data_IF_285257969178
#
_entry.id   IF_285257969178
#
_cell.length_a   1.000
_cell.length_b   1.000
_cell.length_c   1.000
_cell.angle_alpha   90.00
_cell.angle_beta   90.00
_cell.angle_gamma   90.00
#
_symmetry.space_group_name_H-M   'P 1'
#
loop_
_entity.id
_entity.type
_entity.pdbx_description
1 polymer ?
#
# COMPACT_ATOMS: atom_id res chain seq x y z
N UNK A 1 -7.96 -11.99 3.16
CA UNK A 1 -6.47 -10.86 3.54
C UNK A 1 -6.42 -10.37 1.81
N UNK A 2 -6.04 -9.16 2.15
CA UNK A 2 -5.72 -8.25 1.32
C UNK A 2 -4.77 -7.33 0.91
N UNK A 3 -3.50 -7.24 -0.19
CA UNK A 3 -2.40 -6.43 -0.50
C UNK A 3 -2.37 -4.80 0.32
N UNK A 4 -1.77 -4.17 0.95
CA UNK A 4 -2.06 -2.86 1.43
C UNK A 4 -1.07 -2.18 0.97
N UNK A 5 -1.61 -1.58 -0.47
CA UNK A 5 -0.48 -0.66 -1.14
C UNK A 5 0.12 0.75 -0.58
N UNK A 6 0.92 1.10 -0.50
CA UNK A 6 1.54 2.59 0.10
C UNK A 6 0.50 3.77 -0.32
N UNK A 7 0.36 3.88 -1.26
CA UNK A 7 -0.53 5.33 -1.54
C UNK A 7 -1.98 5.15 -0.74
N UNK A 8 -2.50 4.68 -0.15
CA UNK A 8 -3.61 4.41 1.01
C UNK A 8 -3.41 5.02 1.99
N UNK A 9 -1.87 4.93 2.90
CA UNK A 9 -1.59 5.77 3.71
C UNK A 9 -0.87 7.24 3.32
N UNK A 10 -0.58 7.67 2.06
CA UNK A 10 -0.66 8.61 1.44
C UNK A 10 -2.22 9.62 1.64
N UNK A 11 -3.16 9.12 1.23
CA UNK A 11 -4.51 9.46 0.97
C UNK A 11 -4.96 9.81 2.61
N UNK A 12 -4.41 8.69 3.61
CA UNK A 12 -5.30 9.05 4.56
C UNK A 12 -4.13 9.84 5.18
N UNK A 13 -3.14 10.05 5.33
CA UNK A 13 -2.52 11.11 6.51
C UNK A 13 -2.22 12.33 5.60
N UNK A 14 -1.58 12.37 4.07
CA UNK A 14 -1.04 13.47 3.59
C UNK A 14 -2.30 14.56 3.49
N UNK A 15 -1.77 15.96 4.22
CA UNK A 15 -2.39 17.04 4.21
C UNK A 15 -2.10 17.89 3.27
N UNK A 16 -2.97 18.34 1.77
CA UNK A 16 -2.44 18.90 0.58
C UNK A 16 -2.50 20.22 0.69
N UNK A 17 -1.92 21.10 0.44
CA UNK A 17 -1.86 22.49 1.15
C UNK A 17 -2.50 23.33 0.19
N UNK A 18 -3.30 22.58 -1.09
CA UNK A 18 -4.44 23.19 -1.59
C UNK A 18 -6.00 22.30 -1.48
N UNK A 19 -7.19 22.61 -2.29
CA UNK A 19 -8.10 22.43 -2.15
C UNK A 19 -7.70 21.54 -2.86
N UNK A 20 -8.66 19.99 -2.25
CA UNK A 20 -8.85 18.87 -3.12
C UNK A 20 -10.14 18.77 -3.90
N UNK A 21 -9.72 18.34 -5.25
CA UNK A 21 -11.10 17.85 -6.10
C UNK A 21 -11.74 17.00 -5.36
N UNK A 22 -12.98 16.86 -5.64
CA UNK A 22 -14.13 15.91 -4.84
C UNK A 22 -13.36 14.55 -5.19
N UNK A 23 -13.20 14.10 -6.35
CA UNK A 23 -12.64 12.86 -6.49
C UNK A 23 -11.56 12.40 -5.23
N UNK A 24 -10.50 13.19 -5.32
CA UNK A 24 -9.20 13.32 -4.18
C UNK A 24 -10.05 13.18 -2.72
N UNK A 25 -11.11 14.12 -2.46
CA UNK A 25 -11.75 13.78 -0.84
C UNK A 25 -12.07 12.73 -0.87
N UNK A 26 -13.06 11.75 -1.95
CA UNK A 26 -13.86 10.85 -2.02
C UNK A 26 -12.79 9.75 -1.75
N UNK A 27 -10.97 9.98 -2.34
CA UNK A 27 -10.27 8.90 -2.36
C UNK A 27 -9.68 8.98 -0.99
N UNK A 28 -9.54 10.55 -0.12
CA UNK A 28 -9.53 10.52 1.41
C UNK A 28 -10.28 9.97 1.69
N UNK A 29 -11.36 10.04 2.05
CA UNK A 29 -11.96 9.09 3.00
C UNK A 29 -12.13 8.03 2.31
N UNK A 30 -12.02 7.24 1.60
CA UNK A 30 -12.13 6.13 1.84
C UNK A 30 -10.84 5.74 2.12
N UNK A 31 -9.61 5.68 2.08
CA UNK A 31 -8.71 5.83 2.59
C UNK A 31 -8.74 5.97 4.19
N UNK A 32 -8.86 6.76 4.76
CA UNK A 32 -8.89 7.17 5.92
C UNK A 32 -10.08 5.69 6.73
N UNK A 33 -11.22 5.27 5.99
CA UNK A 33 -11.92 4.37 6.65
C UNK A 33 -11.03 3.53 6.53
N UNK A 34 -9.90 2.50 5.56
CA UNK A 34 -9.47 1.16 5.46
C UNK A 34 -8.40 1.19 6.52
N UNK A 35 -7.97 2.41 6.31
CA UNK A 35 -6.76 2.64 7.53
C UNK A 35 -7.47 2.06 9.15
N UNK A 36 -8.28 3.10 9.54
CA UNK A 36 -9.26 2.88 10.38
C UNK A 36 -9.72 1.54 10.61
N UNK A 37 -10.33 0.77 9.52
CA UNK A 37 -10.42 -1.02 10.07
C UNK A 37 -9.17 -1.32 10.15
N UNK A 38 -8.06 -1.31 8.94
CA UNK A 38 -7.41 -2.08 9.46
C UNK A 38 -6.53 -2.13 10.97
N UNK A 39 -6.42 -0.61 11.54
CA UNK A 39 -6.03 -0.06 13.11
C UNK A 39 -7.21 -0.68 13.67
N UNK A 40 -8.52 -0.86 14.00
CA UNK A 40 -9.26 -1.48 14.73
C UNK A 40 -9.05 -3.34 14.66
N UNK A 41 -8.65 -3.55 13.65
CA UNK A 41 -8.40 -5.30 13.81
C UNK A 41 -9.64 -5.86 13.20
N UNK A 42 -9.89 -5.02 12.17
CA UNK A 42 -11.40 -5.46 11.33
C UNK A 42 -11.05 -5.88 9.77
N UNK A 43 -9.40 -5.53 9.72
CA UNK A 43 -9.22 -6.27 8.22
C UNK A 43 -7.89 -6.84 8.32
N UNK A 44 -7.86 -7.79 7.99
CA UNK A 44 -6.50 -8.71 7.72
C UNK A 44 -5.97 -8.09 6.26
N UNK A 45 -4.29 -7.60 6.56
CA UNK A 45 -3.54 -7.26 5.30
C UNK A 45 -2.40 -7.29 5.10
N UNK A 46 -1.25 -7.14 4.21
CA UNK A 46 -0.23 -7.97 3.87
C UNK A 46 0.00 -6.72 3.47
N UNK A 47 1.54 -6.39 3.22
CA UNK A 47 2.60 -5.47 2.65
C UNK A 47 3.71 -6.35 2.89
N UNK A 48 4.90 -5.44 2.13
CA UNK A 48 6.41 -5.46 2.45
C UNK A 48 7.03 -4.47 3.00
N UNK A 49 7.96 -5.13 3.47
CA UNK A 49 8.93 -3.89 4.20
C UNK A 49 9.08 -2.59 2.85
N UNK A 50 9.60 -3.12 1.89
CA UNK A 50 9.70 -2.20 0.54
C UNK A 50 8.23 -0.90 0.75
N UNK A 51 7.12 -1.54 0.91
CA UNK A 51 6.11 -0.94 0.89
C UNK A 51 6.15 0.35 2.22
N UNK A 52 6.17 -0.41 2.93
CA UNK A 52 6.68 0.44 4.36
C UNK A 52 7.54 1.87 4.44
N UNK A 53 9.02 1.04 3.50
CA UNK A 53 9.54 1.84 3.14
C UNK A 53 8.81 3.12 2.66
N UNK A 54 8.45 3.08 1.69
CA UNK A 54 7.41 4.23 0.85
C UNK A 54 6.57 4.81 1.20
N UNK A 55 5.92 4.16 2.64
CA UNK A 55 5.00 5.27 3.02
C UNK A 55 5.92 6.20 4.13
N UNK A 56 7.00 5.84 4.78
CA UNK A 56 7.94 6.63 5.47
C UNK A 56 8.37 7.48 4.44
N UNK A 57 8.89 6.94 3.62
CA UNK A 57 9.65 8.46 2.44
C UNK A 57 8.51 9.52 2.30
N UNK A 58 7.41 9.05 2.03
CA UNK A 58 6.86 10.02 1.37
C UNK A 58 6.06 10.77 2.71
N UNK A 59 5.29 10.25 4.02
CA UNK A 59 4.81 10.29 5.04
C UNK A 59 6.10 11.64 5.66
N UNK A 60 7.65 11.44 5.63
CA UNK A 60 8.22 12.39 6.22
C UNK A 60 8.46 13.75 5.81
N UNK A 61 7.83 13.95 4.66
CA UNK A 61 7.69 15.49 4.51
C UNK A 61 6.25 15.97 4.16
N UNK A 62 5.53 15.84 5.52
CA UNK A 62 4.34 16.13 5.78
C UNK A 62 3.83 16.03 7.42
N UNK A 63 4.49 14.93 7.98
CA UNK A 63 4.61 14.78 9.32
C UNK A 63 5.62 14.76 10.31
N UNK A 64 5.97 15.37 11.36
CA UNK A 64 6.89 15.40 12.27
C UNK A 64 7.66 14.16 12.72
N UNK A 65 8.92 13.71 12.98
CA UNK A 65 9.22 12.28 13.10
C UNK A 65 8.89 11.89 13.78
N UNK A 66 8.50 12.25 14.94
CA UNK A 66 8.10 11.67 16.29
C UNK A 66 6.63 11.02 15.83
N UNK A 67 5.61 11.48 15.08
CA UNK A 67 4.65 10.79 14.64
C UNK A 67 4.81 9.94 13.28
N UNK A 68 5.77 10.52 12.76
CA UNK A 68 5.93 9.19 11.36
C UNK A 68 6.54 7.97 12.08
N UNK A 69 6.99 8.08 12.96
CA UNK A 69 7.85 6.33 14.10
C UNK A 69 6.68 5.90 14.69
N UNK A 70 5.51 6.69 15.10
CA UNK A 70 4.66 6.34 16.08
C UNK A 70 3.42 4.93 14.91
N UNK A 71 3.20 5.80 13.38
CA UNK A 71 2.55 4.91 12.65
C UNK A 71 3.30 3.48 11.98
N UNK A 72 5.14 4.10 11.62
CA UNK A 72 5.84 3.03 11.05
C UNK A 72 5.99 1.49 11.84
N UNK A 73 5.96 2.02 13.87
CA UNK A 73 5.91 0.96 14.57
C UNK A 73 4.77 0.31 15.06
N UNK A 74 3.59 1.34 14.49
CA UNK A 74 2.56 0.72 15.07
C UNK A 74 1.96 -0.29 13.69
N UNK A 75 2.24 -0.47 12.76
CA UNK A 75 1.86 -0.94 11.60
C UNK A 75 2.90 -2.37 11.91
N UNK A 76 4.04 -2.27 12.34
CA UNK A 76 4.73 -3.73 12.93
C UNK A 76 4.58 -4.46 14.41
N UNK A 77 3.55 -3.61 14.94
CA UNK A 77 2.82 -4.38 16.31
C UNK A 77 1.71 -4.54 16.07
N UNK A 78 0.62 -4.11 14.89
CA UNK A 78 -0.94 -5.31 14.77
C UNK A 78 -0.79 -6.48 13.67
N UNK A 79 -1.24 -7.23 14.41
CA UNK A 79 -1.28 -9.06 14.54
C UNK A 79 -1.60 -8.87 13.45
N UNK A 80 -2.63 -8.35 12.81
CA UNK A 80 -3.49 -8.67 11.74
C UNK A 80 -2.91 -7.77 10.31
N UNK A 81 -1.77 -7.26 10.60
CA UNK A 81 -0.82 -6.51 9.55
C UNK A 81 0.37 -7.57 9.33
N UNK A 82 0.09 -8.45 8.36
CA UNK A 82 1.37 -9.17 7.66
C UNK A 82 2.40 -8.28 7.04
N UNK A 83 3.98 -8.03 7.50
CA UNK A 83 4.68 -7.28 6.60
C UNK A 83 6.02 -8.23 6.59
N UNK A 84 6.18 -8.63 5.04
CA UNK A 84 6.98 -9.68 4.49
C UNK A 84 8.39 -8.89 4.72
N UNK A 85 9.05 -9.59 5.08
CA UNK A 85 10.76 -9.24 4.26
C UNK A 85 10.88 -9.18 3.23
N UNK A 86 11.84 -8.78 2.53
CA UNK A 86 12.18 -9.09 0.82
C UNK A 86 13.80 -8.85 0.60
N UNK A 87 14.09 -9.63 0.04
CA UNK A 87 15.66 -10.31 -0.15
C UNK A 87 15.69 -9.47 -1.38
N UNK A 88 17.10 -8.75 -1.60
CA UNK A 88 17.63 -8.62 -2.87
C UNK A 88 17.33 -9.27 -4.22
N UNK A 89 17.56 -10.92 -4.05
CA UNK A 89 17.02 -11.15 -5.17
C UNK A 89 15.70 -11.38 -5.45
N UNK A 90 14.51 -11.44 -4.17
CA UNK A 90 12.92 -11.03 -4.67
C UNK A 90 12.88 -9.68 -5.53
N UNK A 91 13.72 -8.79 -4.59
CA UNK A 91 13.28 -7.34 -5.89
C UNK A 91 13.67 -7.39 -7.18
N UNK A 92 15.32 -8.35 -7.62
CA UNK A 92 15.59 -7.98 -8.72
C UNK A 92 14.20 -8.77 -9.49
N UNK A 93 14.22 -9.74 -9.08
CA UNK A 93 12.73 -10.82 -9.74
C UNK A 93 12.04 -9.81 -9.84
N UNK A 94 11.10 -9.34 -8.90
CA UNK A 94 10.13 -7.94 -9.52
C UNK A 94 10.59 -7.17 -10.42
N UNK A 95 11.85 -6.75 -11.27
CA UNK A 95 12.21 -5.78 -11.88
C UNK A 95 11.97 -6.72 -13.24
N UNK A 96 12.31 -7.92 -13.39
CA UNK A 96 11.91 -8.68 -14.70
C UNK A 96 10.55 -8.97 -14.76
N UNK A 97 9.75 -8.88 -13.51
CA UNK A 97 8.17 -9.33 -13.80
C UNK A 97 7.63 -7.67 -14.36
N UNK A 98 8.19 -6.65 -13.83
CA UNK A 98 7.84 -5.30 -13.82
C UNK A 98 7.59 -4.91 -15.39
N UNK A 99 9.12 -5.51 -16.65
CA UNK A 99 9.11 -5.37 -17.72
C UNK A 99 8.32 -6.29 -18.06
N UNK A 100 7.74 -7.34 -18.16
CA UNK A 100 6.82 -7.98 -18.70
C UNK A 100 5.65 -7.87 -18.64
N UNK A 101 4.84 -7.40 -17.37
CA UNK A 101 3.72 -6.33 -16.53
C UNK A 101 3.86 -5.13 -17.32
N UNK A 102 5.01 -4.08 -17.42
CA UNK A 102 4.72 -2.78 -17.76
C UNK A 102 4.43 -2.09 -16.47
N UNK A 103 5.03 -2.50 -15.32
CA UNK A 103 4.82 -1.77 -13.77
C UNK A 103 6.59 -1.72 -13.66
N UNK A 104 6.05 -0.68 -12.57
CA UNK A 104 7.19 -0.33 -11.73
C UNK A 104 7.81 -1.45 -10.84
N UNK A 105 8.77 -1.41 -10.25
CA UNK A 105 9.30 -2.48 -9.52
C UNK A 105 8.86 -2.66 -8.32
N UNK A 106 8.43 -1.90 -7.70
CA UNK A 106 7.57 -1.87 -6.10
C UNK A 106 6.37 -2.13 -6.36
N UNK A 107 5.48 -2.12 -7.45
CA UNK A 107 4.38 -2.56 -8.46
C UNK A 107 4.14 -3.75 -8.56
N UNK A 108 5.14 -3.89 -9.33
CA UNK A 108 5.45 -5.46 -10.01
C UNK A 108 5.92 -6.89 -8.44
N UNK A 109 6.57 -6.21 -7.15
CA UNK A 109 6.60 -6.55 -6.44
C UNK A 109 5.50 -7.18 -5.87
N UNK A 110 4.69 -5.82 -5.52
CA UNK A 110 2.86 -6.14 -4.80
C UNK A 110 2.78 -7.51 -5.72
N UNK A 111 2.70 -7.00 -6.65
CA UNK A 111 1.86 -8.73 -7.70
C UNK A 111 2.63 -10.18 -7.53
N UNK A 112 4.35 -9.77 -7.37
CA UNK A 112 5.00 -11.38 -6.95
C UNK A 112 4.20 -11.34 -6.03
N UNK A 113 4.23 -10.83 -4.63
CA UNK A 113 3.76 -11.17 -3.31
C UNK A 113 2.71 -11.71 -3.45
N UNK A 114 1.64 -11.17 -3.81
CA UNK A 114 0.12 -11.67 -4.09
C UNK A 114 0.15 -12.79 -4.19
N UNK A 115 0.64 -12.71 -5.87
CA UNK A 115 0.72 -14.19 -6.47
C UNK A 115 1.52 -15.91 -5.48
N UNK A 116 2.12 -15.36 -4.69
CA UNK A 116 3.39 -16.34 -3.94
C UNK A 116 2.19 -16.69 -2.96
N UNK A 117 1.21 -15.91 -2.50
CA UNK A 117 0.33 -15.95 -1.17
C UNK A 117 -1.11 -16.09 -1.27
N UNK A 118 -1.49 -15.99 -2.35
CA UNK A 118 -2.89 -16.34 -3.17
C UNK A 118 -3.56 -15.36 -2.80
N UNK A 119 -3.70 -14.13 -2.67
CA UNK A 119 -3.86 -12.95 -2.49
C UNK A 119 -4.25 -12.23 -3.69
N UNK A 120 -5.71 -12.13 -4.04
CA UNK A 120 -6.23 -11.42 -5.18
C UNK A 120 -6.42 -10.30 -4.99
N UNK A 121 -6.95 -9.65 -4.14
CA UNK A 121 -7.35 -8.07 -3.76
C UNK A 121 -6.16 -7.26 -2.97
N UNK A 122 -5.99 -6.21 -3.82
CA UNK A 122 -5.07 -4.99 -3.42
C UNK A 122 -6.00 -3.87 -3.14
N UNK A 123 -5.92 -2.97 -2.07
CA UNK A 123 -5.83 -2.10 -1.59
C UNK A 123 -4.87 -0.85 -2.23
N UNK A 124 -5.53 0.05 -3.68
CA UNK A 124 -4.30 0.75 -3.48
C UNK A 124 -5.74 1.57 -4.68
N UNK A 125 -5.12 3.30 -4.47
CA UNK A 125 -5.43 3.65 -5.59
C UNK A 125 -5.09 4.17 -7.10
N UNK A 126 -4.01 3.73 -7.23
CA UNK A 126 -3.03 3.09 -8.44
C UNK A 126 -3.80 2.62 -9.78
N UNK A 127 -3.91 2.67 -10.88
CA UNK A 127 -4.88 2.63 -12.07
C UNK A 127 -3.86 1.42 -12.78
N UNK A 128 -3.18 1.30 -12.32
CA UNK A 128 -1.41 0.12 -13.14
C UNK A 128 -1.95 -0.83 -12.97
N UNK A 129 -3.16 -1.52 -11.79
CA UNK A 129 -2.97 -2.19 -11.10
C UNK A 129 -4.61 -3.02 -11.91
N UNK A 130 -5.30 -2.75 -12.75
CA UNK A 130 -6.09 -3.00 -12.90
C UNK A 130 -5.98 -3.37 -14.76
N UNK A 131 -7.04 -4.47 -15.21
CA UNK A 131 -6.54 -4.99 -16.31
C UNK A 131 -5.25 -6.56 -15.78
N UNK A 132 -4.92 -6.71 -14.83
CA UNK A 132 -3.80 -7.70 -14.34
C UNK A 132 -4.85 -8.97 -14.25
N UNK A 133 -4.59 -9.92 -14.58
CA UNK A 133 -5.19 -11.00 -14.55
C UNK A 133 -4.95 -11.94 -13.12
N UNK A 134 -6.41 -12.28 -12.37
CA UNK A 134 -6.13 -12.38 -10.78
C UNK A 134 -5.90 -11.53 -10.01
N UNK A 135 -5.93 -10.16 -10.30
CA UNK A 135 -5.61 -9.04 -9.37
C UNK A 135 -7.04 -8.25 -9.36
N UNK A 136 -7.59 -7.94 -8.12
CA UNK A 136 -8.57 -6.64 -8.41
C UNK A 136 -7.96 -5.72 -7.41
N UNK A 137 -8.37 -4.74 -8.01
CA UNK A 137 -7.95 -3.20 -6.89
C UNK A 137 -9.42 -2.81 -6.58
N UNK A 138 -8.96 -2.73 -5.65
CA UNK A 138 -10.06 -2.18 -4.34
C UNK A 138 -9.57 -0.56 -3.91
N UNK A 139 -10.11 -0.26 -3.17
CA UNK A 139 -11.92 -0.01 -3.22
C UNK A 139 -12.29 0.04 -4.66
N UNK A 140 -13.52 -0.48 -4.88
CA UNK A 140 -14.25 0.02 -6.07
C UNK A 140 -15.14 1.26 -5.30
N UNK A 141 -15.69 1.93 -6.77
CA UNK A 141 -15.75 3.29 -6.45
C UNK A 141 -16.22 4.24 -7.54
#
# INVERSE_FOLDING_TARGET
MKFLDANLFIYAYYKPKKQLTEKEQQMKTLAKKIISDVSLGKEDVMTTVVHVSEVANILKHGLPLDQLTIIIRGLFMMENVKILGVTAQAYFAATELGEDLKLEVNDALAVDVMRQNDVFGIYSFDEHFDNLDGIKRLPEW
#
